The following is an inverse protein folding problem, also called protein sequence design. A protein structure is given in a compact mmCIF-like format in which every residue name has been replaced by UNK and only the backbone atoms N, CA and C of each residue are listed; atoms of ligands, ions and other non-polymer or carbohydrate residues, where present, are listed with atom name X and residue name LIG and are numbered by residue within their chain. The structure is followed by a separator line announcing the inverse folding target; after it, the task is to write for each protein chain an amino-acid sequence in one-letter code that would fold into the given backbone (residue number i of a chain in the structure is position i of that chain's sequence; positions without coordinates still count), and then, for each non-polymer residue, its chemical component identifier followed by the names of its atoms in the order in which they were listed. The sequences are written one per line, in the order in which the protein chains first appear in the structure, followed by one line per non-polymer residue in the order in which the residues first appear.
data_IF_072119267805
#
_entry.id   IF_072119267805
#
_cell.length_a   1.000
_cell.length_b   1.000
_cell.length_c   1.000
_cell.angle_alpha   90.00
_cell.angle_beta   90.00
_cell.angle_gamma   90.00
#
_symmetry.space_group_name_H-M   'P 1'
#
loop_
_entity.id
_entity.type
_entity.pdbx_description
1 polymer ?
#
# COMPACT_ATOMS: atom_id res chain seq x y z
N UNK A 1 27.97 19.73 12.36
CA UNK A 1 27.10 19.10 14.43
C UNK A 1 27.72 19.66 14.93
N UNK A 2 26.33 20.63 15.83
CA UNK A 2 26.86 21.22 17.09
C UNK A 2 27.66 20.45 17.92
N UNK A 3 28.08 20.52 18.95
CA UNK A 3 28.25 19.79 20.13
C UNK A 3 27.19 19.56 21.25
N UNK A 4 25.84 20.31 21.40
CA UNK A 4 24.56 19.87 21.45
C UNK A 4 24.09 18.59 20.62
N UNK A 5 24.06 18.58 19.28
CA UNK A 5 23.75 17.38 18.77
C UNK A 5 24.70 16.10 18.51
N UNK A 6 25.84 16.04 19.33
CA UNK A 6 26.67 15.49 19.46
C UNK A 6 26.17 14.71 20.81
N UNK A 7 26.06 15.35 21.61
CA UNK A 7 26.16 14.85 23.37
C UNK A 7 24.55 13.96 23.19
N UNK A 8 23.74 15.22 22.26
CA UNK A 8 22.28 14.79 22.43
C UNK A 8 22.17 13.29 21.63
N UNK A 9 23.16 13.00 20.41
CA UNK A 9 23.48 11.23 19.84
C UNK A 9 23.94 10.86 20.93
N UNK A 10 24.60 11.08 21.70
CA UNK A 10 25.07 10.04 22.57
C UNK A 10 24.80 9.62 23.84
N UNK A 11 23.55 10.57 24.23
CA UNK A 11 22.65 10.69 25.35
C UNK A 11 21.80 9.32 24.72
N UNK A 12 21.39 9.53 23.27
CA UNK A 12 20.14 8.58 22.85
C UNK A 12 20.98 6.91 22.49
N UNK A 13 21.95 6.87 21.97
CA UNK A 13 22.70 5.57 22.08
C UNK A 13 22.40 4.90 22.81
N UNK A 14 22.95 5.77 24.52
CA UNK A 14 22.93 5.10 25.84
C UNK A 14 21.17 4.91 26.30
N UNK A 15 20.03 5.57 25.40
CA UNK A 15 19.35 5.37 26.02
C UNK A 15 18.42 3.99 25.51
N UNK A 16 18.72 3.98 24.05
CA UNK A 16 17.98 3.05 23.20
C UNK A 16 18.37 1.64 23.29
N UNK A 17 20.00 1.38 24.11
CA UNK A 17 20.50 0.32 24.18
C UNK A 17 19.81 -0.21 25.75
N UNK A 18 19.08 0.46 26.76
CA UNK A 18 18.17 0.17 27.07
C UNK A 18 16.72 0.05 27.25
N UNK A 19 16.53 -1.29 27.09
CA UNK A 19 15.14 -1.86 27.29
C UNK A 19 14.04 -1.67 27.84
N UNK A 20 14.24 -0.86 29.02
CA UNK A 20 13.45 -0.34 30.33
C UNK A 20 13.45 1.39 29.93
N UNK A 21 13.94 1.86 29.28
CA UNK A 21 13.88 3.59 29.02
C UNK A 21 13.78 3.86 27.94
N UNK A 22 13.17 3.10 26.93
CA UNK A 22 13.14 3.57 25.24
C UNK A 22 11.71 4.41 25.22
N UNK A 23 10.64 4.02 26.26
CA UNK A 23 9.64 5.13 25.96
C UNK A 23 10.26 6.55 26.17
N UNK A 24 11.00 6.65 27.18
CA UNK A 24 11.90 7.98 27.94
C UNK A 24 12.35 8.81 26.78
N UNK A 25 12.95 7.59 26.33
CA UNK A 25 14.34 8.22 24.78
C UNK A 25 13.55 8.34 24.21
N UNK A 26 12.49 8.05 23.46
CA UNK A 26 11.84 8.53 21.95
C UNK A 26 11.20 10.13 22.80
N UNK A 27 10.31 9.99 24.17
CA UNK A 27 9.72 11.30 24.43
C UNK A 27 10.63 12.23 24.65
N UNK A 28 12.13 11.85 24.84
CA UNK A 28 12.67 13.16 24.79
C UNK A 28 12.94 13.24 23.73
N UNK A 29 13.04 12.60 22.33
CA UNK A 29 13.67 13.46 21.02
C UNK A 29 12.82 13.58 20.53
N UNK A 30 11.41 13.08 20.83
CA UNK A 30 10.32 13.98 19.72
C UNK A 30 9.86 15.07 20.68
N UNK A 31 10.59 15.86 21.53
CA UNK A 31 10.63 17.21 22.36
C UNK A 31 11.73 17.76 21.92
N UNK A 32 12.84 17.40 20.96
CA UNK A 32 13.86 17.99 20.54
C UNK A 32 14.14 17.30 19.07
N UNK A 33 13.46 18.30 18.22
CA UNK A 33 13.28 17.65 16.34
C UNK A 33 14.75 17.96 15.88
N UNK A 34 15.79 18.86 16.75
CA UNK A 34 16.97 19.63 15.56
C UNK A 34 18.20 18.15 16.02
N UNK A 35 17.83 17.32 16.95
CA UNK A 35 18.75 16.33 16.97
C UNK A 35 18.55 15.34 15.90
N UNK A 36 17.48 15.05 15.23
CA UNK A 36 16.75 14.02 14.30
C UNK A 36 17.10 14.52 12.65
N UNK A 37 18.65 15.05 13.10
CA UNK A 37 18.87 15.50 11.98
C UNK A 37 20.25 14.86 11.36
N UNK A 38 20.88 14.56 9.92
CA UNK A 38 21.99 13.90 9.11
C UNK A 38 21.62 12.23 9.49
N UNK A 39 22.79 11.75 9.52
CA UNK A 39 23.01 10.18 9.18
C UNK A 39 22.01 9.61 10.45
N UNK A 40 21.07 8.54 10.39
CA UNK A 40 20.65 7.90 11.86
C UNK A 40 21.54 6.66 12.28
N UNK A 41 21.44 6.78 13.78
CA UNK A 41 22.39 5.96 14.40
C UNK A 41 21.99 4.69 14.18
N UNK A 42 22.93 3.82 13.93
CA UNK A 42 23.31 2.27 13.67
C UNK A 42 21.95 1.42 14.94
N UNK A 43 21.63 2.17 15.93
CA UNK A 43 20.55 2.10 17.25
C UNK A 43 19.18 1.89 17.38
N UNK A 44 19.12 3.16 16.02
CA UNK A 44 17.97 3.51 15.71
C UNK A 44 17.46 1.97 14.64
N UNK A 45 18.24 1.94 13.44
CA UNK A 45 17.76 0.86 12.55
C UNK A 45 17.42 -0.48 13.18
N UNK A 46 18.52 -1.14 14.12
CA UNK A 46 18.33 -2.09 14.45
C UNK A 46 17.35 -1.86 15.68
N UNK A 47 16.70 -0.79 16.37
CA UNK A 47 15.48 -0.92 16.53
C UNK A 47 14.21 -1.05 16.08
N UNK A 48 14.43 -0.14 14.85
CA UNK A 48 12.95 0.09 13.20
C UNK A 48 13.32 -1.76 13.30
N UNK A 49 13.92 -2.36 12.96
CA UNK A 49 14.28 -4.17 12.72
C UNK A 49 13.72 -4.58 13.59
N UNK A 50 14.01 -4.61 14.91
CA UNK A 50 13.62 -5.64 15.91
C UNK A 50 11.81 -5.55 16.08
N UNK A 51 11.37 -4.26 16.09
CA UNK A 51 10.28 -4.16 16.16
C UNK A 51 9.37 -3.94 14.93
N UNK A 52 9.62 -4.24 13.42
CA UNK A 52 9.03 -4.14 12.74
C UNK A 52 7.77 -4.90 12.84
N UNK A 53 7.16 -5.71 13.29
CA UNK A 53 6.00 -6.60 13.91
C UNK A 53 5.10 -6.07 14.64
N UNK A 54 5.55 -5.12 15.38
CA UNK A 54 4.71 -4.54 16.52
C UNK A 54 5.80 -3.32 16.95
N UNK A 55 5.53 -2.24 15.88
CA UNK A 55 6.59 -0.81 15.95
C UNK A 55 5.29 -0.23 16.74
N UNK A 56 5.88 -0.25 18.33
CA UNK A 56 5.75 0.43 19.46
C UNK A 56 5.79 1.76 18.94
N UNK A 57 4.21 2.59 18.57
CA UNK A 57 4.33 3.67 18.21
C UNK A 57 5.01 4.80 17.90
N UNK A 58 5.73 4.86 18.65
CA UNK A 58 6.90 5.23 19.89
C UNK A 58 8.09 5.16 18.49
N UNK A 59 8.34 4.06 18.00
CA UNK A 59 9.77 4.10 17.36
C UNK A 59 9.39 4.33 15.80
N UNK A 60 8.36 4.14 15.29
CA UNK A 60 7.85 5.00 14.17
C UNK A 60 8.05 6.57 14.26
N UNK A 61 6.89 6.92 15.39
CA UNK A 61 7.19 8.45 14.99
C UNK A 61 8.41 8.99 15.58
N UNK A 62 9.64 8.23 15.94
CA UNK A 62 10.97 8.85 15.84
C UNK A 62 11.70 8.96 14.89
N UNK A 63 11.69 7.46 13.65
CA UNK A 63 11.46 7.70 12.58
C UNK A 63 10.80 8.54 11.77
N UNK A 64 10.01 8.67 11.76
CA UNK A 64 9.07 10.22 11.08
C UNK A 64 9.90 11.35 11.28
N UNK A 65 10.15 11.56 12.72
CA UNK A 65 10.78 12.75 12.84
C UNK A 65 12.72 13.04 12.77
N UNK A 66 12.97 12.26 12.26
CA UNK A 66 14.04 11.95 11.65
C UNK A 66 14.06 12.73 10.33
N UNK A 67 15.17 13.34 9.90
CA UNK A 67 15.22 13.56 8.50
C UNK A 67 15.63 12.97 7.10
N UNK A 68 14.05 12.84 6.58
CA UNK A 68 13.86 11.96 5.73
C UNK A 68 14.93 11.08 4.56
N UNK A 69 15.69 11.99 3.76
CA UNK A 69 16.78 11.85 3.55
C UNK A 69 17.80 10.96 3.95
N UNK A 70 18.38 11.15 4.69
CA UNK A 70 19.31 10.55 5.44
C UNK A 70 18.46 8.99 5.99
N UNK A 71 17.92 9.29 6.39
CA UNK A 71 16.56 7.93 7.18
C UNK A 71 16.90 6.95 5.88
N UNK A 72 16.28 7.76 4.84
CA UNK A 72 15.65 6.57 3.56
C UNK A 72 17.43 6.05 2.80
N UNK A 73 18.35 6.95 2.71
CA UNK A 73 19.55 6.64 2.10
C UNK A 73 20.47 5.62 2.93
N UNK A 74 20.46 5.14 4.09
CA UNK A 74 20.69 4.56 5.08
C UNK A 74 20.02 3.00 4.86
N UNK A 75 18.50 2.75 5.05
CA UNK A 75 17.38 1.89 4.52
C UNK A 75 17.49 1.47 3.68
N UNK A 76 17.65 2.43 2.28
CA UNK A 76 18.02 2.34 0.75
C UNK A 76 19.21 1.27 0.85
N UNK A 77 20.66 1.76 1.29
CA UNK A 77 21.56 0.98 1.37
C UNK A 77 21.96 -0.28 1.75
N UNK A 78 21.12 -0.28 2.96
CA UNK A 78 21.12 -1.90 3.79
C UNK A 78 20.51 -2.90 2.89
N UNK A 79 19.03 -2.20 2.14
CA UNK A 79 18.36 -2.73 1.36
C UNK A 79 18.72 -3.72 0.55
N UNK A 80 20.14 -2.46 -0.38
CA UNK A 80 20.39 -2.78 -1.85
C UNK A 80 21.78 -3.78 -1.13
N UNK A 81 22.19 -3.61 -0.35
CA UNK A 81 23.46 -4.36 0.33
C UNK A 81 23.27 -5.95 0.56
N UNK A 82 21.81 -6.33 1.25
CA UNK A 82 21.55 -7.18 1.54
C UNK A 82 21.40 -8.19 0.50
N UNK A 83 21.49 -9.15 0.57
CA UNK A 83 21.27 -10.59 -0.43
C UNK A 83 20.30 -11.62 0.47
N UNK A 84 20.39 -11.91 1.54
CA UNK A 84 19.24 -12.63 2.37
C UNK A 84 18.04 -12.32 2.04
N UNK A 85 17.43 -13.34 1.14
CA UNK A 85 16.00 -12.52 1.18
C UNK A 85 15.02 -12.32 2.20
N UNK A 86 14.78 -13.27 3.24
CA UNK A 86 14.13 -12.78 4.55
C UNK A 86 15.00 -11.42 5.40
N UNK A 87 16.18 -11.44 5.12
CA UNK A 87 16.66 -10.06 6.06
C UNK A 87 16.61 -8.69 4.93
N UNK A 88 16.52 -9.36 3.35
CA UNK A 88 16.16 -7.98 2.59
C UNK A 88 14.93 -7.34 2.22
N UNK A 89 13.60 -8.48 2.75
CA UNK A 89 12.13 -7.82 2.73
C UNK A 89 12.51 -7.46 4.00
N UNK A 90 13.02 -7.83 5.02
CA UNK A 90 12.64 -6.82 6.63
C UNK A 90 13.42 -5.42 6.58
N UNK A 91 14.58 -5.16 5.70
CA UNK A 91 14.80 -3.62 5.39
C UNK A 91 13.74 -3.34 4.36
N UNK A 92 13.21 -3.76 3.45
CA UNK A 92 12.20 -2.97 2.59
C UNK A 92 10.94 -3.02 3.48
N UNK A 93 10.59 -3.56 4.14
CA UNK A 93 9.72 -3.08 5.28
C UNK A 93 9.79 -1.99 5.98
N UNK A 94 10.81 -1.52 6.02
CA UNK A 94 10.82 0.25 6.93
C UNK A 94 11.08 1.23 5.96
N UNK A 95 10.73 0.94 4.33
CA UNK A 95 11.09 2.10 3.54
C UNK A 95 9.79 2.75 3.75
N UNK A 96 8.85 2.32 3.84
CA UNK A 96 7.25 3.12 3.82
C UNK A 96 7.02 4.08 5.33
N UNK A 97 8.24 4.05 6.20
CA UNK A 97 7.90 4.74 7.47
C UNK A 97 9.21 6.15 7.07
N UNK A 98 9.72 6.19 6.05
CA UNK A 98 9.98 7.91 5.92
C UNK A 98 10.73 7.78 4.14
N UNK A 99 9.86 7.44 3.73
CA UNK A 99 10.34 7.73 1.99
C UNK A 99 10.97 8.90 1.57
N UNK A 100 11.69 9.32 0.53
CA UNK A 100 12.25 10.34 -0.08
C UNK A 100 12.18 10.76 -1.54
N UNK A 101 11.94 11.85 -1.80
CA UNK A 101 12.20 12.19 -3.49
C UNK A 101 13.40 12.27 -3.74
N UNK A 102 14.33 12.12 -3.12
CA UNK A 102 16.08 11.44 -3.77
C UNK A 102 16.06 10.41 -3.69
N UNK A 103 15.23 9.23 -3.92
CA UNK A 103 15.22 7.49 -3.26
C UNK A 103 13.98 7.06 -4.26
N UNK A 104 13.65 8.14 -5.20
CA UNK A 104 12.07 7.79 -5.69
C UNK A 104 12.46 6.45 -6.91
N UNK A 105 13.77 6.96 -7.84
CA UNK A 105 13.82 6.33 -9.22
C UNK A 105 14.17 5.01 -8.24
N UNK A 106 14.94 4.81 -7.07
CA UNK A 106 15.99 3.66 -7.05
C UNK A 106 14.27 2.84 -6.28
N UNK A 107 13.43 3.26 -5.82
CA UNK A 107 12.15 2.51 -5.01
C UNK A 107 11.66 2.09 -6.37
N UNK A 108 11.60 3.15 -7.46
CA UNK A 108 10.19 2.82 -8.24
C UNK A 108 11.24 1.58 -9.40
N UNK A 109 12.31 1.69 -9.96
CA UNK A 109 13.15 0.47 -10.36
C UNK A 109 12.48 -0.61 -9.58
N UNK A 110 13.30 -1.08 -8.06
CA UNK A 110 12.76 -2.15 -7.80
C UNK A 110 11.22 -2.86 -7.67
N UNK A 111 10.75 -1.75 -7.79
CA UNK A 111 9.11 -2.01 -7.75
C UNK A 111 8.82 -2.79 -9.08
N UNK A 112 9.42 -2.38 -10.44
CA UNK A 112 9.47 -2.82 -11.51
C UNK A 112 10.03 -4.42 -12.37
N UNK A 113 10.70 -4.43 -11.12
CA UNK A 113 11.50 -5.66 -11.16
C UNK A 113 10.73 -6.84 -11.31
N UNK A 114 10.76 -7.78 -12.65
CA UNK A 114 9.81 -8.40 -12.74
C UNK A 114 9.82 -9.93 -11.88
N UNK A 115 11.02 -10.25 -11.37
CA UNK A 115 11.54 -11.56 -10.28
C UNK A 115 11.57 -10.92 -8.65
N UNK A 116 11.07 -9.87 -8.73
CA UNK A 116 11.08 -9.22 -7.04
C UNK A 116 10.44 -10.34 -6.23
N UNK A 117 10.82 -10.28 -4.86
CA UNK A 117 9.82 -11.13 -3.46
C UNK A 117 8.90 -10.21 -3.68
N UNK A 118 7.45 -10.98 -3.89
CA UNK A 118 6.24 -9.89 -3.68
C UNK A 118 6.03 -8.82 -2.07
N UNK A 119 6.34 -9.37 -1.30
CA UNK A 119 6.53 -8.32 -0.02
C UNK A 119 7.14 -7.42 -0.25
N UNK A 120 8.79 -7.58 -0.50
CA UNK A 120 9.36 -6.54 -1.53
C UNK A 120 8.86 -5.47 -2.28
N UNK A 121 7.94 -5.93 -3.44
CA UNK A 121 7.18 -4.70 -4.45
C UNK A 121 6.63 -4.37 -3.62
N UNK A 122 5.48 -4.71 -2.46
CA UNK A 122 4.41 -4.38 -2.00
C UNK A 122 5.15 -2.86 -0.86
N UNK A 123 6.02 -3.20 -0.54
CA UNK A 123 6.86 -2.43 0.38
C UNK A 123 7.36 -1.11 -0.60
N UNK A 124 7.66 -1.22 -1.33
CA UNK A 124 8.09 -0.37 -2.53
C UNK A 124 6.87 0.11 -2.88
N UNK A 125 5.78 0.16 -3.15
CA UNK A 125 4.65 0.41 -3.90
C UNK A 125 4.14 1.35 -2.12
N UNK A 126 4.35 0.74 -1.35
CA UNK A 126 4.14 1.68 -0.46
C UNK A 126 4.63 3.25 0.06
N UNK A 127 5.85 3.04 -0.22
CA UNK A 127 7.07 3.97 -0.29
C UNK A 127 6.47 5.06 -1.20
N UNK A 128 6.51 4.57 -2.40
CA UNK A 128 5.98 5.38 -3.07
C UNK A 128 4.48 6.18 -3.10
N UNK A 129 3.81 5.62 -2.29
CA UNK A 129 2.12 5.92 -1.46
C UNK A 129 2.74 7.25 -0.67
N UNK A 130 3.77 7.04 -0.10
CA UNK A 130 4.13 8.01 1.02
C UNK A 130 4.05 9.13 0.13
N UNK A 131 5.27 8.95 -1.04
CA UNK A 131 5.64 10.32 -1.83
C UNK A 131 4.16 10.98 -2.86
N UNK A 132 3.50 10.41 -2.89
CA UNK A 132 2.29 10.52 -3.75
C UNK A 132 1.57 11.67 -2.46
N UNK A 133 1.12 10.84 -1.11
CA UNK A 133 0.67 11.70 -0.26
C UNK A 133 1.47 12.88 0.15
N UNK A 134 2.95 13.46 0.12
CA UNK A 134 3.58 14.21 0.31
C UNK A 134 3.18 15.54 -0.91
N UNK A 135 2.64 15.43 -1.90
CA UNK A 135 2.70 15.38 -3.28
C UNK A 135 4.50 15.87 -3.95
N UNK A 136 5.33 14.58 -4.07
CA UNK A 136 6.57 14.95 -3.68
C UNK A 136 6.71 13.72 -5.37
N UNK A 137 5.36 13.03 -5.59
CA UNK A 137 5.43 12.59 -6.89
C UNK A 137 3.96 12.75 -7.24
N UNK A 138 4.23 12.47 -8.56
CA UNK A 138 2.47 12.80 -9.57
C UNK A 138 2.09 11.41 -10.51
N UNK A 139 1.04 10.96 -11.23
CA UNK A 139 0.40 10.14 -11.88
C UNK A 139 1.72 9.91 -13.12
N UNK A 140 1.89 11.18 -13.21
CA UNK A 140 2.70 10.51 -14.87
C UNK A 140 3.95 9.91 -14.65
N UNK A 141 4.42 10.24 -13.19
CA UNK A 141 5.89 9.31 -12.63
C UNK A 141 5.32 7.98 -12.39
N UNK A 142 4.35 7.34 -12.23
CA UNK A 142 4.23 6.27 -11.95
C UNK A 142 3.03 5.70 -12.67
N UNK A 143 2.44 6.21 -13.44
CA UNK A 143 1.22 5.57 -14.35
C UNK A 143 1.37 4.27 -14.86
N UNK A 144 2.59 4.17 -15.85
CA UNK A 144 3.23 2.75 -16.38
C UNK A 144 3.50 2.08 -15.53
N UNK A 145 3.89 1.78 -14.58
CA UNK A 145 4.62 0.87 -13.25
C UNK A 145 3.10 0.62 -12.59
N UNK A 146 2.11 1.12 -12.38
CA UNK A 146 0.69 1.07 -11.85
C UNK A 146 -0.23 0.60 -12.73
N UNK A 147 0.01 0.66 -14.13
CA UNK A 147 -0.99 0.08 -15.05
C UNK A 147 -0.83 -1.62 -15.51
N UNK A 148 0.75 -1.59 -15.32
CA UNK A 148 1.38 -2.94 -14.88
C UNK A 148 1.07 -3.73 -14.00
N UNK A 149 1.40 -2.88 -12.54
CA UNK A 149 0.79 -3.54 -11.42
C UNK A 149 -0.73 -4.30 -11.21
N UNK A 150 -1.79 -3.33 -11.82
CA UNK A 150 -2.91 -3.79 -11.86
C UNK A 150 -3.49 -5.08 -12.23
N UNK A 151 -2.52 -5.61 -13.27
CA UNK A 151 -2.90 -6.81 -13.33
C UNK A 151 -1.76 -8.49 -12.80
N UNK A 152 -1.16 -7.70 -11.82
CA UNK A 152 -0.45 -8.46 -11.40
C UNK A 152 -0.81 -9.92 -10.54
N UNK A 153 -0.26 -10.88 -11.21
CA UNK A 153 -0.76 -12.19 -10.52
C UNK A 153 -0.93 -12.53 -9.00
N UNK A 154 -0.24 -11.86 -8.22
CA UNK A 154 -0.82 -11.75 -6.32
C UNK A 154 -1.31 -10.71 -6.06
N UNK A 155 -2.66 -11.05 -5.61
CA UNK A 155 -3.30 -10.16 -5.22
C UNK A 155 -3.10 -8.59 -4.38
N UNK A 156 -1.99 -9.27 -3.85
CA UNK A 156 -2.12 -8.18 -2.29
C UNK A 156 -0.91 -7.18 -3.43
N UNK A 157 -0.02 -7.61 -4.21
CA UNK A 157 0.16 -5.82 -4.96
C UNK A 157 -1.03 -5.06 -5.98
N UNK A 158 -1.76 -6.07 -6.46
CA UNK A 158 -3.44 -5.33 -6.92
C UNK A 158 -4.18 -4.44 -5.56
N UNK A 159 -3.80 -4.93 -5.00
CA UNK A 159 -4.51 -4.12 -3.83
C UNK A 159 -3.90 -3.04 -3.44
N UNK A 160 -2.59 -3.15 -3.15
CA UNK A 160 -1.36 -2.05 -2.83
C UNK A 160 -2.25 -0.66 -4.09
N UNK A 161 -1.84 -1.41 -5.65
CA UNK A 161 -2.17 -0.55 -7.04
C UNK A 161 -3.71 0.11 -6.18
N UNK A 162 -4.75 -0.66 -6.07
CA UNK A 162 -6.09 -0.11 -5.68
C UNK A 162 -6.22 1.16 -4.72
N UNK A 163 -5.28 0.93 -3.96
CA UNK A 163 -4.91 2.29 -2.46
C UNK A 163 -4.24 3.21 -2.93
N UNK A 164 -3.30 2.81 -4.18
CA UNK A 164 -2.49 4.02 -4.22
C UNK A 164 -3.22 4.85 -5.25
N UNK A 165 -4.00 4.29 -6.35
CA UNK A 165 -5.39 5.13 -6.94
C UNK A 165 -6.25 5.98 -6.46
N UNK A 166 -6.51 5.67 -4.80
CA UNK A 166 -7.45 6.35 -4.08
C UNK A 166 -6.42 7.63 -4.06
N UNK A 167 -5.43 7.54 -3.96
CA UNK A 167 -4.38 9.07 -3.52
C UNK A 167 -4.05 9.85 -4.46
N UNK A 168 -4.33 9.34 -5.79
CA UNK A 168 -4.10 10.60 -6.94
C UNK A 168 -5.41 11.43 -7.75
N UNK A 169 -4.86 12.26 -8.01
CA UNK A 169 -6.17 13.39 -8.95
C UNK A 169 -6.88 12.34 -9.63
N UNK A 170 -8.14 12.15 -9.71
CA UNK A 170 -8.97 11.63 -10.64
C UNK A 170 -8.49 11.55 -12.21
N UNK A 171 -7.80 10.47 -13.18
CA UNK A 171 -7.95 10.69 -14.20
C UNK A 171 -8.45 10.08 -15.15
N UNK A 172 -9.34 9.87 -16.23
CA UNK A 172 -9.54 8.45 -16.84
C UNK A 172 -9.11 7.58 -16.72
N UNK A 173 -7.68 7.20 -16.96
CA UNK A 173 -7.03 5.83 -17.32
C UNK A 173 -6.58 5.57 -15.61
N UNK A 174 -6.91 6.58 -14.48
CA UNK A 174 -6.95 5.78 -12.97
C UNK A 174 -8.14 5.52 -13.09
N UNK A 175 -9.30 5.43 -13.38
CA UNK A 175 -10.59 5.88 -12.91
C UNK A 175 -10.97 4.16 -13.86
N UNK A 176 -10.64 4.05 -14.98
CA UNK A 176 -10.54 2.70 -15.32
C UNK A 176 -9.55 1.51 -14.88
N UNK A 177 -8.50 1.89 -14.16
CA UNK A 177 -8.14 0.76 -13.25
C UNK A 177 -8.64 0.66 -11.97
N UNK A 178 -9.02 1.64 -11.41
CA UNK A 178 -10.02 1.46 -10.10
C UNK A 178 -11.41 0.67 -10.21
N UNK A 179 -12.00 1.03 -11.81
CA UNK A 179 -13.05 0.01 -12.26
C UNK A 179 -12.77 -1.22 -12.09
N UNK A 180 -11.41 -1.61 -12.86
CA UNK A 180 -10.74 -3.09 -13.19
C UNK A 180 -10.99 -3.76 -11.45
N UNK A 181 -10.55 -2.75 -10.37
CA UNK A 181 -10.11 -3.26 -8.70
C UNK A 181 -11.35 -3.58 -8.58
N UNK A 182 -12.45 -2.93 -8.54
CA UNK A 182 -13.70 -3.04 -8.17
C UNK A 182 -14.26 -4.47 -8.95
N UNK A 183 -13.86 -4.92 -9.98
CA UNK A 183 -14.05 -6.40 -10.38
C UNK A 183 -13.06 -7.57 -10.03
N UNK A 184 -12.25 -7.27 -9.29
CA UNK A 184 -11.42 -8.38 -8.98
C UNK A 184 -12.36 -9.16 -7.96
N UNK A 185 -11.82 -10.26 -8.68
CA UNK A 185 -12.40 -11.28 -7.60
C UNK A 185 -12.22 -12.18 -6.40
N UNK A 186 -10.57 -11.22 -5.99
CA UNK A 186 -9.86 -11.19 -4.46
C UNK A 186 -10.99 -10.22 -3.59
N UNK A 187 -10.90 -10.43 -2.72
CA UNK A 187 -12.04 -9.56 -1.58
C UNK A 187 -10.85 -8.56 -0.99
N UNK A 188 -9.91 -8.69 -1.03
CA UNK A 188 -8.81 -7.64 -0.47
C UNK A 188 -8.68 -6.75 -1.46
N UNK A 189 -8.69 -6.84 -2.86
CA UNK A 189 -8.45 -5.91 -3.90
C UNK A 189 -10.42 -4.95 -3.87
N UNK A 190 -10.86 -5.79 -4.15
CA UNK A 190 -12.63 -5.08 -4.04
C UNK A 190 -12.32 -4.19 -2.84
N UNK A 191 -11.92 -4.70 -1.52
CA UNK A 191 -12.39 -3.53 -0.60
C UNK A 191 -11.13 -2.26 -0.60
N UNK A 192 -9.94 -2.78 -0.98
CA UNK A 192 -9.45 -1.87 -1.61
C UNK A 192 -9.74 -0.48 -2.52
N UNK A 193 -10.47 -1.44 -3.39
CA UNK A 193 -10.97 -0.25 -4.53
C UNK A 193 -12.13 0.73 -3.95
N UNK A 194 -12.90 0.03 -2.79
CA UNK A 194 -14.15 0.50 -2.12
C UNK A 194 -13.64 1.65 -2.05
N UNK A 195 -12.59 1.67 -0.72
CA UNK A 195 -11.88 2.66 -0.18
C UNK A 195 -11.17 3.47 -0.83
N UNK A 196 -10.49 3.49 -1.84
CA UNK A 196 -10.30 4.14 -2.56
C UNK A 196 -11.06 5.27 -3.33
N UNK A 197 -11.96 4.47 -3.49
CA UNK A 197 -13.39 5.02 -4.57
C UNK A 197 -14.11 6.43 -2.89
N UNK A 198 -14.25 5.91 -1.86
CA UNK A 198 -14.41 6.18 -0.73
C UNK A 198 -13.78 7.69 -0.63
N UNK A 199 -12.29 7.73 -0.76
CA UNK A 199 -11.68 8.84 -0.49
C UNK A 199 -11.73 9.49 -1.45
N UNK A 200 -12.11 9.18 -3.09
CA UNK A 200 -11.88 10.31 -4.12
C UNK A 200 -13.23 10.97 -3.90
N UNK A 201 -14.22 10.60 -2.94
CA UNK A 201 -15.41 10.90 -3.05
C UNK A 201 -16.68 10.93 -4.66
N UNK A 202 -17.41 11.82 -4.65
CA UNK A 202 -18.51 11.52 -5.49
C UNK A 202 -17.81 12.27 -6.66
N UNK A 203 -17.20 12.00 -7.71
CA UNK A 203 -16.30 12.30 -8.42
C UNK A 203 -17.46 12.11 -9.79
N UNK A 204 -18.03 12.72 -10.46
CA UNK A 204 -19.47 13.05 -10.92
C UNK A 204 -19.00 11.21 -12.42
N UNK A 205 -17.85 11.32 -12.68
CA UNK A 205 -17.23 10.56 -13.31
C UNK A 205 -17.31 9.21 -12.75
N UNK A 206 -16.94 8.84 -11.60
CA UNK A 206 -16.65 7.53 -10.87
C UNK A 206 -17.89 7.38 -10.29
N UNK A 207 -19.50 8.55 -10.24
CA UNK A 207 -20.72 8.14 -9.72
C UNK A 207 -21.61 7.24 -10.81
N UNK A 208 -21.31 8.09 -12.06
CA UNK A 208 -21.66 7.54 -13.30
C UNK A 208 -20.99 6.03 -13.57
N UNK A 209 -19.75 5.80 -13.34
CA UNK A 209 -19.17 4.34 -14.19
C UNK A 209 -19.74 3.07 -12.86
N UNK A 210 -19.44 3.43 -11.49
CA UNK A 210 -19.85 2.85 -10.67
C UNK A 210 -21.89 2.89 -10.73
N UNK A 211 -22.44 3.40 -11.10
CA UNK A 211 -23.70 3.34 -10.99
C UNK A 211 -24.20 2.51 -12.56
N UNK A 212 -23.53 2.69 -13.55
CA UNK A 212 -23.76 1.80 -15.18
C UNK A 212 -23.71 0.36 -14.67
N UNK A 213 -22.44 0.77 -13.56
CA UNK A 213 -21.87 -1.32 -13.55
C UNK A 213 -23.18 -1.92 -12.23
N UNK A 214 -23.33 -0.94 -11.13
CA UNK A 214 -24.33 -1.66 -10.70
C UNK A 214 -25.71 -2.06 -11.11
N UNK A 215 -25.96 -1.45 -12.56
CA UNK A 215 -26.90 -1.63 -13.83
C UNK A 215 -26.94 -2.89 -13.92
N UNK A 216 -25.07 -3.04 -14.13
CA UNK A 216 -25.02 -4.20 -15.73
C UNK A 216 -25.20 -5.44 -14.55
N UNK A 217 -24.26 -5.16 -13.42
CA UNK A 217 -24.51 -6.50 -12.11
C UNK A 217 -26.06 -6.84 -12.26
N UNK A 218 -26.51 -5.75 -12.12
CA UNK A 218 -28.28 -6.09 -12.11
C UNK A 218 -28.90 -6.95 -12.77
N UNK A 219 -28.45 -6.33 -13.85
CA UNK A 219 -29.10 -6.79 -15.86
C UNK A 219 -28.71 -8.15 -15.50
N UNK A 220 -27.39 -9.06 -14.93
CA UNK A 220 -26.41 -9.98 -15.11
C UNK A 220 -27.56 -11.07 -14.47
N UNK A 221 -27.15 -10.52 -13.05
CA UNK A 221 -28.41 -11.39 -12.20
C UNK A 221 -29.75 -11.69 -12.40
N UNK A 222 -30.47 -10.82 -13.44
CA UNK A 222 -31.52 -10.46 -13.58
C UNK A 222 -31.55 -11.95 -15.17
N UNK A 223 -30.59 -11.49 -15.60
CA UNK A 223 -30.56 -12.68 -16.86
C UNK A 223 -30.17 -13.80 -16.28
N UNK A 224 -29.07 -14.18 -15.45
CA UNK A 224 -28.99 -15.69 -14.64
C UNK A 224 -30.21 -16.19 -14.20
N UNK A 225 -31.01 -15.56 -13.59
CA UNK A 225 -32.25 -15.61 -12.65
C UNK A 225 -33.18 -16.39 -14.28
N UNK A 226 -33.12 -15.77 -15.18
CA UNK A 226 -34.23 -16.24 -16.42
C UNK A 226 -33.44 -17.35 -16.87
N UNK A 227 -32.53 -17.84 -17.15
CA UNK A 227 -30.99 -18.89 -17.77
C UNK A 227 -32.27 -19.81 -16.63
N UNK A 228 -31.85 -19.44 -15.40
CA UNK A 228 -32.44 -21.14 -14.35
C UNK A 228 -33.70 -21.17 -14.84
N UNK A 229 -34.99 -19.90 -14.75
CA UNK A 229 -36.03 -20.60 -14.69
C UNK A 229 -36.15 -21.44 -16.29
N UNK A 230 -35.46 -20.78 -17.30
CA UNK A 230 -36.09 -21.68 -19.02
C UNK A 230 -35.08 -22.96 -18.67
N UNK A 231 -34.11 -23.27 -17.88
CA UNK A 231 -33.37 -24.60 -17.85
C UNK A 231 -34.57 -25.54 -16.82
N UNK A 232 -34.95 -25.05 -15.27
CA UNK A 232 -35.94 -25.43 -15.21
C UNK A 232 -37.40 -25.88 -15.96
N UNK A 233 -37.31 -25.20 -16.97
CA UNK A 233 -38.84 -25.18 -17.54
C UNK A 233 -38.38 -26.69 -18.64
N UNK A 234 -37.36 -26.90 -18.95
CA UNK A 234 -36.90 -27.72 -19.96
C UNK A 234 -36.31 -28.72 -19.14
N UNK A 235 -36.48 -29.38 -18.12
CA UNK A 235 -35.64 -30.18 -17.62
C UNK A 235 -36.71 -30.98 -16.59
N UNK A 236 -38.25 -30.21 -16.69
CA UNK A 236 -38.99 -30.32 -15.83
C UNK A 236 -40.41 -30.15 -16.95
N UNK A 237 -40.92 -30.89 -17.38
CA UNK A 237 -42.09 -30.53 -18.10
C UNK A 237 -42.98 -30.73 -17.26
N UNK A 238 -43.57 -30.06 -17.32
CA UNK A 238 -45.20 -29.72 -16.34
C UNK A 238 -45.70 -31.68 -16.44
N UNK A 239 -46.29 -31.72 -15.34
CA UNK A 239 -47.19 -33.20 -15.87
C UNK A 239 -48.25 -33.19 -16.62
N UNK A 240 -48.51 -33.68 -17.97
CA UNK A 240 -49.83 -33.67 -18.85
C UNK A 240 -50.71 -33.92 -18.37
N UNK A 241 -51.40 -32.70 -17.96
CA UNK A 241 -53.06 -33.11 -17.11
C UNK A 241 -53.99 -33.71 -18.60
N UNK A 242 -53.80 -34.83 -18.29
CA UNK A 242 -55.00 -36.15 -19.11
C UNK A 242 -56.28 -35.27 -18.28
N UNK A 243 -56.72 -34.43 -19.41
CA UNK A 243 -58.19 -34.27 -19.51
C UNK A 243 -59.03 -35.69 -19.36
N UNK A 244 -59.94 -36.26 -18.43
CA UNK A 244 -60.38 -37.57 -18.79
C UNK A 244 -61.90 -36.96 -19.26
N UNK A 245 -61.65 -36.75 -20.32
CA UNK A 245 -62.80 -36.71 -21.09
C UNK A 245 -63.67 -38.31 -20.91
N UNK A 246 -65.12 -37.78 -20.12
CA UNK A 246 -66.21 -38.99 -20.20
C UNK A 246 -67.04 -38.81 -21.70
#
# INVERSE_FOLDING_TARGET
MSEQQIEAQTLYKRLLARLDRRKEAVALLLRHPEHCKGAPPPELLTALKRYAHDPAETITSLAKAWERAPLCDDLLGRFLATRVPKAREEWASLLPIAPSHHAWETIYEVAARPFEIVEVKRYMFEALGGLLDDGLLSWDELGELLEEASTHSNPRIRAVVATLLGKCSPTHPQLVLLCHMLDDANPWVLAAGLDAVSVLGAHPTLAHMTFLRFERLRLLEEWREIQKKRHSLLTHPHPVVRASVG
#
